data_IF_997081593584
#
_entry.id   IF_997081593584
#
_cell.length_a   1.000
_cell.length_b   1.000
_cell.length_c   1.000
_cell.angle_alpha   90.00
_cell.angle_beta   90.00
_cell.angle_gamma   90.00
#
_symmetry.space_group_name_H-M   'P 1'
#
loop_
_entity.id
_entity.type
_entity.pdbx_description
1 polymer ?
#
# COMPACT_ATOMS: atom_id res chain seq x y z
N UNK A 1 -1.80 -6.15 -7.75
CA UNK A 1 -2.88 -4.84 -7.99
C UNK A 1 -3.73 -5.97 -7.40
N UNK A 2 -4.69 -5.01 -6.15
CA UNK A 2 -5.64 -5.20 -5.08
C UNK A 2 -6.76 -5.75 -6.33
N UNK A 3 -7.50 -6.21 -5.72
CA UNK A 3 -9.03 -6.90 -6.52
C UNK A 3 -9.87 -5.35 -6.35
N UNK A 4 -11.12 -5.29 -6.86
CA UNK A 4 -12.10 -4.52 -6.54
C UNK A 4 -12.18 -4.18 -5.17
N UNK A 5 -12.50 -2.78 -4.92
CA UNK A 5 -12.95 -2.61 -3.42
C UNK A 5 -14.60 -3.07 -2.63
N UNK A 6 -13.96 -3.76 -1.73
CA UNK A 6 -14.96 -4.88 -1.04
C UNK A 6 -15.44 -5.93 -1.89
N UNK A 7 -14.08 -6.67 -2.57
CA UNK A 7 -14.25 -7.52 -3.39
C UNK A 7 -14.30 -9.42 -2.20
N UNK A 8 -13.61 -8.32 -0.86
CA UNK A 8 -13.72 -9.44 0.28
C UNK A 8 -14.44 -9.33 1.16
N UNK A 9 -15.00 -9.92 1.40
CA UNK A 9 -16.18 -9.75 3.03
C UNK A 9 -15.40 -9.21 3.99
N UNK A 10 -14.04 -9.74 4.46
CA UNK A 10 -13.41 -9.00 5.57
C UNK A 10 -12.77 -7.43 5.14
N UNK A 11 -13.43 -6.86 3.68
CA UNK A 11 -12.82 -5.73 3.60
C UNK A 11 -14.00 -4.39 2.86
N UNK A 12 -15.06 -5.13 3.56
CA UNK A 12 -16.33 -4.25 3.14
C UNK A 12 -16.21 -3.32 4.43
N UNK A 13 -16.74 -1.99 3.67
CA UNK A 13 -16.26 -0.61 4.96
C UNK A 13 -14.65 -0.44 5.29
N UNK A 14 -13.88 -1.37 4.64
CA UNK A 14 -12.43 -0.72 5.07
C UNK A 14 -12.15 -0.39 3.41
N UNK A 15 -12.08 1.02 3.23
CA UNK A 15 -11.57 1.52 2.21
C UNK A 15 -10.07 1.66 2.18
N UNK A 16 -9.85 2.16 0.74
CA UNK A 16 -8.35 2.39 0.58
C UNK A 16 -7.72 3.26 1.79
N UNK A 17 -6.46 3.31 1.85
CA UNK A 17 -5.53 4.10 2.63
C UNK A 17 -5.80 5.39 1.40
N UNK A 18 -6.24 6.57 2.24
CA UNK A 18 -6.42 8.11 1.18
C UNK A 18 -7.01 7.87 -0.08
N UNK A 19 -8.18 6.86 -0.19
CA UNK A 19 -8.63 6.15 -1.52
C UNK A 19 -7.54 6.12 -2.42
N UNK A 20 -6.54 5.31 -2.62
CA UNK A 20 -5.31 5.10 -3.56
C UNK A 20 -4.76 3.67 -2.66
N UNK A 21 -4.29 3.04 -3.77
CA UNK A 21 -3.81 1.39 -3.44
C UNK A 21 -2.27 2.11 -2.89
N UNK A 22 -2.21 1.14 -1.86
CA UNK A 22 -0.95 1.66 -1.00
C UNK A 22 -0.04 0.56 -0.23
N UNK A 23 1.31 0.65 -0.29
CA UNK A 23 2.22 -0.25 -0.30
C UNK A 23 3.21 0.17 1.59
N UNK A 24 3.53 -0.77 1.84
CA UNK A 24 4.03 -1.13 3.44
C UNK A 24 5.27 -1.47 3.05
N UNK A 25 6.51 -0.52 3.43
CA UNK A 25 8.28 -1.58 3.23
C UNK A 25 8.62 -1.82 4.61
N UNK A 26 8.68 -2.83 4.86
CA UNK A 26 8.76 -3.39 6.10
C UNK A 26 10.32 -3.28 6.55
N UNK A 27 10.63 -3.70 7.54
CA UNK A 27 12.39 -3.79 8.07
C UNK A 27 12.14 -4.39 8.93
N UNK A 28 12.52 -5.80 8.95
CA UNK A 28 12.13 -6.97 10.06
C UNK A 28 10.50 -6.84 10.42
N UNK A 29 10.11 -6.00 11.70
CA UNK A 29 9.18 -6.73 12.04
C UNK A 29 8.26 -5.25 12.15
N UNK A 30 8.92 -4.17 11.58
CA UNK A 30 8.04 -2.92 11.59
C UNK A 30 7.84 -2.45 10.12
N UNK A 31 6.98 -1.99 9.70
CA UNK A 31 6.54 -1.55 8.75
C UNK A 31 6.69 0.59 8.80
N UNK A 32 7.39 1.02 7.53
CA UNK A 32 6.82 2.06 7.58
C UNK A 32 5.56 2.89 7.39
N UNK A 33 5.21 4.11 7.36
CA UNK A 33 4.30 4.76 7.06
C UNK A 33 3.99 4.62 5.24
N UNK A 34 2.90 4.20 5.17
CA UNK A 34 2.11 4.09 4.03
C UNK A 34 2.60 5.18 2.74
N UNK A 35 2.92 4.09 1.54
CA UNK A 35 3.28 4.88 0.45
C UNK A 35 1.86 4.43 -1.12
N UNK A 36 1.45 5.64 -1.49
CA UNK A 36 0.71 5.44 -2.50
C UNK A 36 0.62 5.73 -3.60
N UNK A 37 1.84 6.22 -4.28
CA UNK A 37 2.75 6.03 -5.99
C UNK A 37 3.70 5.07 -5.24
N UNK A 38 3.73 4.63 -7.26
CA UNK A 38 4.83 3.60 -7.51
C UNK A 38 6.15 4.54 -7.25
N UNK A 39 6.22 6.26 -7.50
CA UNK A 39 7.75 6.69 -7.40
C UNK A 39 7.83 6.63 -5.73
N UNK A 40 7.13 7.04 -5.00
CA UNK A 40 7.19 6.97 -2.99
C UNK A 40 7.61 5.43 -2.95
N UNK A 41 7.43 4.40 -3.57
CA UNK A 41 7.68 2.97 -3.19
C UNK A 41 9.10 2.51 -4.16
N UNK A 42 9.17 3.31 -4.96
CA UNK A 42 10.60 2.98 -5.70
C UNK A 42 11.49 3.84 -4.72
N UNK A 43 11.28 5.00 -4.25
CA UNK A 43 11.86 5.64 -3.14
C UNK A 43 12.32 5.02 -1.67
N UNK A 44 10.88 4.78 -1.42
CA UNK A 44 11.51 3.28 0.12
C UNK A 44 11.79 2.52 -0.19
N UNK A 45 12.10 1.68 -1.17
CA UNK A 45 12.82 0.37 -2.08
C UNK A 45 14.61 1.17 -2.24
N UNK A 46 14.66 2.14 -2.47
CA UNK A 46 15.99 2.30 -3.11
C UNK A 46 16.15 1.77 -3.98
N UNK A 47 15.28 1.55 -5.43
CA UNK A 47 15.54 1.31 -6.51
C UNK A 47 15.13 2.26 -8.03
N UNK A 48 15.47 2.73 -9.30
CA UNK A 48 14.45 3.14 -9.77
C UNK A 48 13.45 3.07 -10.13
N UNK A 49 12.53 4.67 -10.28
CA UNK A 49 11.37 4.01 -10.67
C UNK A 49 10.52 4.49 -11.68
#
# INVERSE_FOLDING_TARGET
MGGAAGSSALLVGRDRVAGADAAYVCRGRVCDLPVTSAAELATALGVPG
#
